data_IF_892789881525
#
_entry.id   IF_892789881525
#
_cell.length_a   1.000
_cell.length_b   1.000
_cell.length_c   1.000
_cell.angle_alpha   90.00
_cell.angle_beta   90.00
_cell.angle_gamma   90.00
#
_symmetry.space_group_name_H-M   'P 1'
#
loop_
_entity.id
_entity.type
_entity.pdbx_description
1 polymer ?
#
# COMPACT_ATOMS: atom_id res chain seq x y z
N UNK A 1 -6.59 -22.47 -14.13
CA UNK A 1 -7.92 -22.14 -12.67
C UNK A 1 -6.97 -22.75 -11.44
N UNK A 2 -5.81 -23.74 -11.89
CA UNK A 2 -5.30 -23.61 -10.19
C UNK A 2 -4.61 -22.14 -9.88
N UNK A 3 -4.09 -21.51 -11.34
CA UNK A 3 -3.19 -20.25 -11.32
C UNK A 3 -3.67 -19.34 -10.71
N UNK A 4 -4.87 -18.71 -10.83
CA UNK A 4 -6.16 -17.79 -10.54
C UNK A 4 -6.11 -17.85 -9.06
N UNK A 5 -6.28 -19.30 -8.70
CA UNK A 5 -6.57 -19.66 -7.11
C UNK A 5 -5.92 -19.20 -6.24
N UNK A 6 -4.04 -20.03 -6.67
CA UNK A 6 -2.78 -19.11 -6.24
C UNK A 6 -2.98 -17.60 -6.09
N UNK A 7 -3.13 -17.11 -6.72
CA UNK A 7 -3.24 -15.50 -6.54
C UNK A 7 -4.01 -14.97 -5.70
N UNK A 8 -5.34 -16.09 -5.55
CA UNK A 8 -6.40 -15.40 -4.51
C UNK A 8 -5.51 -16.01 -2.82
N UNK A 9 -5.09 -17.03 -3.22
CA UNK A 9 -3.84 -17.56 -1.47
C UNK A 9 -3.59 -16.36 -1.25
N UNK A 10 -2.46 -15.89 -2.35
CA UNK A 10 -1.42 -14.80 -1.76
C UNK A 10 -1.90 -13.79 -1.61
N UNK A 11 -2.67 -13.20 -2.01
CA UNK A 11 -4.03 -12.24 -1.35
C UNK A 11 -3.83 -12.09 0.23
N UNK A 12 -4.81 -13.59 -0.06
CA UNK A 12 -5.26 -13.47 1.27
C UNK A 12 -4.03 -13.71 2.30
N UNK A 13 -2.98 -14.66 2.01
CA UNK A 13 -2.11 -15.10 3.05
C UNK A 13 -0.90 -13.64 3.26
N UNK A 14 -1.01 -12.67 2.16
CA UNK A 14 0.22 -11.82 2.69
C UNK A 14 -0.06 -10.82 3.66
N UNK A 15 1.27 -10.98 4.45
CA UNK A 15 1.57 -10.21 5.85
C UNK A 15 2.34 -9.30 5.76
N UNK A 16 2.34 -8.51 6.73
CA UNK A 16 3.53 -7.23 7.44
C UNK A 16 4.16 -7.38 8.52
N UNK A 17 5.40 -7.66 8.51
CA UNK A 17 6.12 -7.88 9.57
C UNK A 17 5.66 -6.59 10.50
N UNK A 18 5.77 -6.32 11.56
CA UNK A 18 4.95 -5.25 12.48
C UNK A 18 5.71 -5.02 13.90
N UNK A 19 6.13 -4.29 14.15
CA UNK A 19 7.13 -3.78 15.34
C UNK A 19 5.69 -2.59 15.78
N UNK A 20 5.10 -3.40 17.09
CA UNK A 20 4.27 -1.93 17.99
C UNK A 20 5.19 -1.58 19.19
N UNK A 21 5.39 -0.45 19.17
CA UNK A 21 5.91 0.23 20.45
C UNK A 21 5.01 0.94 21.47
N UNK A 22 4.82 0.82 22.88
CA UNK A 22 4.15 1.91 23.83
C UNK A 22 4.47 3.21 23.51
N UNK A 23 3.96 4.22 23.22
CA UNK A 23 3.79 5.49 23.52
C UNK A 23 4.81 5.98 24.96
N UNK A 24 5.69 6.36 24.54
CA UNK A 24 6.62 7.02 25.90
C UNK A 24 6.37 7.94 26.60
N UNK A 25 5.11 8.84 26.44
CA UNK A 25 4.59 9.32 27.58
C UNK A 25 2.86 8.71 28.53
N UNK A 26 2.92 7.43 27.80
CA UNK A 26 2.12 6.49 28.36
C UNK A 26 2.64 6.03 29.93
N UNK A 27 1.47 6.27 30.86
CA UNK A 27 2.77 5.78 32.16
C UNK A 27 2.27 4.43 32.47
N UNK A 28 2.98 4.18 32.96
CA UNK A 28 3.40 2.42 33.13
C UNK A 28 4.19 2.11 33.95
N UNK A 29 4.07 0.90 34.96
CA UNK A 29 4.31 0.53 36.05
C UNK A 29 6.35 0.05 35.70
N UNK A 30 6.60 -0.26 34.72
CA UNK A 30 7.79 -0.71 34.09
C UNK A 30 7.62 -0.64 32.53
N UNK A 31 8.91 -0.70 32.19
CA UNK A 31 9.26 -0.94 30.87
C UNK A 31 8.15 -1.32 29.92
N UNK A 32 7.82 -0.97 29.03
CA UNK A 32 7.33 -2.32 27.58
C UNK A 32 8.17 -2.43 26.68
N UNK A 33 8.11 -3.82 26.77
CA UNK A 33 9.15 -4.34 25.48
C UNK A 33 7.89 -4.36 24.38
N UNK A 34 8.60 -3.63 23.02
CA UNK A 34 8.42 -4.27 21.87
C UNK A 34 7.62 -5.12 21.37
N UNK A 35 6.56 -5.07 20.83
CA UNK A 35 5.25 -6.27 20.16
C UNK A 35 5.82 -6.80 19.13
N UNK A 36 6.05 -7.88 18.31
CA UNK A 36 6.42 -8.19 17.01
C UNK A 36 4.85 -9.40 16.06
N UNK A 37 4.75 -8.88 15.54
CA UNK A 37 3.44 -9.45 14.85
C UNK A 37 3.72 -9.42 13.22
N UNK A 38 3.16 -10.50 12.71
CA UNK A 38 2.63 -10.56 11.43
C UNK A 38 1.88 -10.31 10.88
N UNK A 39 0.93 -9.39 10.29
CA UNK A 39 -0.37 -8.48 10.23
C UNK A 39 -0.66 -9.11 8.56
N UNK A 40 -2.22 -9.58 8.94
CA UNK A 40 -2.80 -10.04 7.96
C UNK A 40 -3.38 -8.78 6.72
N UNK A 41 -2.61 -8.58 5.62
CA UNK A 41 -2.81 -7.36 4.85
C UNK A 41 -4.32 -7.15 4.53
N UNK A 42 -5.22 -8.01 4.82
CA UNK A 42 -6.59 -7.94 4.11
C UNK A 42 -7.52 -8.21 5.49
N UNK A 43 -7.17 -7.95 6.65
CA UNK A 43 -8.19 -7.53 8.29
C UNK A 43 -7.44 -6.10 8.47
N UNK A 44 -8.16 -5.88 9.58
CA UNK A 44 -8.55 -4.54 10.30
C UNK A 44 -7.36 -4.71 11.53
N UNK A 45 -6.94 -3.61 11.84
CA UNK A 45 -5.93 -3.30 12.64
C UNK A 45 -6.29 -4.08 14.28
N UNK A 46 -7.72 -3.35 14.53
CA UNK A 46 -8.76 -3.58 15.56
C UNK A 46 -9.46 -5.00 15.90
N UNK A 47 -8.91 -5.72 15.09
CA UNK A 47 -9.43 -7.27 14.72
C UNK A 47 -8.26 -8.44 15.28
N UNK A 48 -7.33 -7.99 15.00
CA UNK A 48 -6.27 -8.76 14.93
C UNK A 48 -5.07 -8.43 15.84
N UNK A 49 -5.02 -7.32 17.11
CA UNK A 49 -4.24 -6.51 17.51
C UNK A 49 -4.99 -7.17 19.37
N UNK A 50 -5.59 -7.90 19.45
CA UNK A 50 -5.61 -8.57 21.02
C UNK A 50 -5.08 -9.14 21.41
N UNK A 51 -4.03 -9.76 20.97
CA UNK A 51 -2.15 -9.71 21.97
C UNK A 51 -1.71 -8.92 22.06
N UNK A 52 -1.75 -8.09 21.04
CA UNK A 52 -0.66 -6.64 21.25
C UNK A 52 -1.78 -5.46 22.30
N UNK A 53 -2.73 -5.61 22.35
CA UNK A 53 -3.74 -5.01 23.68
C UNK A 53 -2.86 -5.82 25.12
N UNK A 54 -3.14 -7.10 24.90
CA UNK A 54 -2.95 -7.69 26.39
C UNK A 54 -1.53 -8.02 26.62
N UNK A 55 -1.04 -7.20 25.75
CA UNK A 55 0.87 -7.41 26.09
C UNK A 55 1.05 -5.74 26.85
N UNK A 56 0.52 -4.93 26.21
CA UNK A 56 0.66 -3.48 26.84
C UNK A 56 -0.14 -3.16 27.92
N UNK A 57 -1.39 -3.93 28.21
CA UNK A 57 -2.29 -3.82 29.62
C UNK A 57 -1.36 -4.18 30.70
N UNK A 58 -0.78 -5.00 30.58
CA UNK A 58 0.13 -5.63 31.49
C UNK A 58 1.31 -4.57 32.29
N UNK A 59 1.27 -3.51 31.99
CA UNK A 59 2.57 -3.05 32.31
C UNK A 59 1.76 -1.17 33.08
N UNK A 60 0.47 -1.19 32.05
CA UNK A 60 -0.55 -0.23 32.51
C UNK A 60 -1.50 -0.67 34.35
N UNK A 61 -1.56 0.80 34.27
CA UNK A 61 -2.52 0.66 36.02
C UNK A 61 -3.72 0.39 35.11
N UNK A 62 -4.82 -0.19 35.77
CA UNK A 62 -6.06 -0.77 35.32
C UNK A 62 -6.60 0.95 35.32
N UNK A 63 -6.82 2.29 36.13
CA UNK A 63 -7.32 3.28 35.61
C UNK A 63 -6.77 3.95 34.37
N UNK A 64 -5.83 4.16 33.85
CA UNK A 64 -4.93 4.19 33.05
C UNK A 64 -5.21 3.68 31.17
N UNK A 65 -6.04 2.24 31.56
CA UNK A 65 -6.68 1.47 30.11
C UNK A 65 -7.79 2.36 29.86
N UNK A 66 -7.81 2.88 28.80
CA UNK A 66 -8.56 3.33 27.94
C UNK A 66 -8.73 2.54 26.64
N UNK A 67 -9.56 2.84 25.65
CA UNK A 67 -9.50 2.64 24.02
C UNK A 67 -8.09 2.37 23.56
N UNK A 68 -7.66 1.53 23.28
CA UNK A 68 -6.27 1.78 22.12
C UNK A 68 -6.31 2.12 21.16
N UNK A 69 -5.67 2.80 20.79
CA UNK A 69 -5.62 3.39 18.93
C UNK A 69 -4.19 3.27 18.56
N UNK A 70 -3.54 3.29 17.39
CA UNK A 70 -2.40 3.06 16.84
C UNK A 70 -2.23 4.29 16.15
N UNK A 71 -1.09 4.61 15.50
CA UNK A 71 -0.17 6.18 15.14
C UNK A 71 0.81 5.20 14.20
N UNK A 72 1.22 5.48 12.97
CA UNK A 72 2.20 5.65 12.36
C UNK A 72 3.06 7.49 12.44
N UNK A 73 3.81 7.60 12.65
CA UNK A 73 4.81 8.69 12.19
C UNK A 73 3.93 10.40 12.94
N UNK A 74 3.05 10.05 13.55
CA UNK A 74 2.18 11.31 14.16
C UNK A 74 1.32 11.45 13.20
N UNK A 75 0.97 10.27 12.66
CA UNK A 75 -0.58 10.19 11.68
C UNK A 75 -1.58 8.92 12.81
N UNK A 76 -2.51 9.34 12.77
CA UNK A 76 -3.36 8.29 13.50
C UNK A 76 -4.12 7.34 12.24
N UNK A 77 -3.86 5.87 12.49
CA UNK A 77 -4.56 4.77 11.75
C UNK A 77 -5.72 4.73 11.98
N UNK A 78 -6.31 4.70 10.85
CA UNK A 78 -8.00 4.32 10.75
C UNK A 78 -8.17 2.90 10.53
N UNK A 79 -8.67 2.55 11.68
CA UNK A 79 -8.90 0.95 12.07
C UNK A 79 -10.08 0.16 10.84
N UNK A 80 -10.36 1.02 10.55
CA UNK A 80 -11.79 0.53 9.48
C UNK A 80 -11.12 0.75 8.04
N UNK A 81 -9.98 1.06 7.53
CA UNK A 81 -9.20 0.92 6.34
C UNK A 81 -8.13 -0.26 6.00
N UNK A 82 -8.18 -1.04 5.64
CA UNK A 82 -7.64 -2.76 5.60
C UNK A 82 -5.95 -2.55 5.71
N UNK A 83 -5.43 -3.45 6.54
CA UNK A 83 -4.00 -3.16 7.11
C UNK A 83 -2.80 -2.72 5.68
N UNK A 84 -3.37 -3.42 4.53
CA UNK A 84 -2.68 -3.64 3.65
C UNK A 84 -2.27 -2.17 3.10
N UNK A 85 -3.55 -1.56 2.93
CA UNK A 85 -3.92 -0.12 2.66
C UNK A 85 -3.01 0.72 3.43
N UNK A 86 -3.09 0.46 4.70
CA UNK A 86 -2.80 1.67 5.29
C UNK A 86 -0.96 1.86 5.02
N UNK A 87 -0.66 0.28 5.39
CA UNK A 87 1.07 0.23 5.08
C UNK A 87 1.57 0.68 3.47
N UNK A 88 0.41 0.54 2.30
CA UNK A 88 1.03 0.39 1.12
C UNK A 88 1.03 2.04 1.02
N UNK A 89 -0.24 3.07 1.68
CA UNK A 89 -0.50 4.63 1.74
C UNK A 89 0.81 4.94 2.42
N UNK A 90 1.28 4.31 3.08
CA UNK A 90 1.95 5.58 4.37
C UNK A 90 3.24 4.93 4.51
N UNK A 91 4.01 3.49 4.48
CA UNK A 91 5.02 3.28 5.05
C UNK A 91 5.40 1.94 3.84
N UNK A 92 5.18 2.22 2.70
CA UNK A 92 5.76 1.10 1.89
C UNK A 92 6.95 1.54 1.62
N UNK A 93 7.41 2.98 1.60
CA UNK A 93 8.86 3.10 0.97
C UNK A 93 9.68 3.24 2.42
N UNK A 94 9.55 2.73 3.54
CA UNK A 94 10.12 2.76 4.76
C UNK A 94 10.68 1.63 4.80
N UNK A 95 11.80 1.40 5.51
CA UNK A 95 11.98 0.06 5.82
C UNK A 95 11.77 -0.88 7.32
N UNK A 96 11.23 -2.56 6.57
CA UNK A 96 10.77 -2.91 7.62
C UNK A 96 11.53 -3.41 8.85
N UNK A 97 10.52 -3.80 9.74
CA UNK A 97 9.57 -3.70 10.07
C UNK A 97 8.35 -2.49 10.15
N UNK A 98 7.42 -2.57 10.03
CA UNK A 98 6.19 -1.21 9.80
C UNK A 98 6.14 -1.03 11.47
N UNK A 99 6.44 0.43 11.76
CA UNK A 99 6.88 0.87 13.52
C UNK A 99 5.77 1.48 13.50
N UNK A 100 4.58 0.83 14.66
CA UNK A 100 3.84 1.35 15.03
C UNK A 100 2.98 1.71 16.55
N UNK A 101 3.09 3.02 16.81
CA UNK A 101 2.94 3.21 18.19
C UNK A 101 1.59 2.94 18.45
N UNK A 102 1.43 2.66 19.85
CA UNK A 102 0.48 1.94 20.88
C UNK A 102 0.44 2.87 21.58
N UNK A 103 -1.13 3.54 21.54
CA UNK A 103 -1.62 4.68 22.53
C UNK A 103 -3.12 4.30 23.26
N UNK A 104 -2.39 4.63 24.55
CA UNK A 104 -4.46 4.06 25.41
C UNK A 104 -4.71 5.80 25.80
N UNK A 105 -4.28 6.61 25.73
CA UNK A 105 -4.75 8.03 25.98
C UNK A 105 -4.96 8.78 25.23
N UNK A 106 -5.36 9.62 25.37
CA UNK A 106 -5.89 11.01 23.88
C UNK A 106 -6.20 10.50 22.91
N UNK A 107 -7.27 9.85 22.83
CA UNK A 107 -7.92 9.41 21.81
C UNK A 107 -8.16 10.74 20.46
N UNK A 108 -7.89 10.28 19.46
CA UNK A 108 -7.73 11.72 18.85
C UNK A 108 -9.09 11.20 17.80
N UNK A 109 -10.25 12.19 18.56
CA UNK A 109 -11.35 12.05 18.16
C UNK A 109 -12.00 12.67 17.01
N UNK A 110 -11.12 13.38 16.11
CA UNK A 110 -11.15 14.12 14.81
C UNK A 110 -10.84 13.47 14.05
N UNK A 111 -10.14 12.86 14.14
CA UNK A 111 -9.30 11.87 13.15
C UNK A 111 -9.57 10.17 13.40
N UNK A 112 -10.06 9.97 14.04
CA UNK A 112 -10.46 8.21 14.21
C UNK A 112 -11.47 8.02 14.47
N UNK A 113 -12.42 6.71 14.27
CA UNK A 113 -13.89 6.35 14.53
C UNK A 113 -13.49 5.39 16.21
N UNK A 114 -14.11 5.74 16.84
CA UNK A 114 -14.35 4.44 18.26
C UNK A 114 -14.46 3.15 17.52
N UNK A 115 -13.55 1.90 18.01
CA UNK A 115 -14.36 0.49 17.89
C UNK A 115 -14.52 -0.21 19.10
N UNK A 116 -15.46 -0.21 20.23
CA UNK A 116 -15.40 -0.52 20.94
C UNK A 116 -16.14 -2.03 20.82
N UNK A 117 -15.94 -2.64 19.93
CA UNK A 117 -16.74 -4.03 20.07
C UNK A 117 -15.98 -4.67 18.48
N UNK A 118 -15.95 -5.59 18.85
CA UNK A 118 -15.40 -6.79 17.27
C UNK A 118 -17.09 -7.10 16.00
N UNK A 119 -18.48 -6.46 16.77
CA UNK A 119 -19.38 -5.82 16.07
C UNK A 119 -19.31 -4.98 15.13
N UNK A 120 -19.27 -3.72 15.68
CA UNK A 120 -18.51 -2.53 15.29
C UNK A 120 -17.90 -3.04 13.39
N UNK A 121 -16.83 -3.61 13.86
CA UNK A 121 -15.75 -4.25 12.77
C UNK A 121 -16.56 -5.29 11.64
N UNK A 122 -17.59 -5.84 12.28
CA UNK A 122 -18.24 -6.93 11.47
C UNK A 122 -19.18 -5.90 10.38
N UNK A 123 -19.85 -5.05 11.49
CA UNK A 123 -20.67 -3.84 11.04
C UNK A 123 -20.25 -2.88 9.65
N UNK A 124 -19.05 -2.57 9.49
CA UNK A 124 -18.36 -1.94 8.50
C UNK A 124 -18.24 -2.89 7.87
N UNK A 125 -17.52 -4.30 7.82
CA UNK A 125 -17.34 -5.21 6.82
C UNK A 125 -18.12 -5.53 6.33
N UNK A 126 -19.32 -5.79 7.05
CA UNK A 126 -20.63 -6.01 5.72
C UNK A 126 -21.59 -4.70 5.08
N UNK A 127 -21.42 -3.48 5.49
CA UNK A 127 -21.28 -2.63 4.94
C UNK A 127 -20.50 -2.10 3.59
N UNK A 128 -19.23 -2.22 3.60
CA UNK A 128 -18.46 -2.47 2.80
C UNK A 128 -18.97 -3.83 1.62
N UNK A 129 -19.23 -4.82 1.95
CA UNK A 129 -19.73 -6.01 1.09
C UNK A 129 -20.89 -5.66 0.24
N UNK A 130 -22.12 -5.07 0.98
CA UNK A 130 -22.81 -4.42 0.83
C UNK A 130 -23.24 -3.68 -0.42
N UNK A 131 -22.36 -2.52 -0.30
CA UNK A 131 -21.91 -1.56 -0.96
C UNK A 131 -21.44 -2.12 -2.57
N UNK A 132 -19.97 -3.13 -2.55
CA UNK A 132 -19.70 -3.62 -3.35
C UNK A 132 -20.60 -4.55 -4.20
N UNK A 133 -21.57 -4.96 -3.59
CA UNK A 133 -22.66 -5.45 -4.45
C UNK A 133 -23.94 -4.76 -5.14
N UNK A 134 -23.97 -3.83 -4.38
CA UNK A 134 -24.73 -2.65 -4.95
C UNK A 134 -24.12 -2.36 -6.67
N UNK A 135 -22.61 -2.15 -6.47
CA UNK A 135 -22.11 -1.58 -7.62
C UNK A 135 -22.27 -2.97 -9.01
N UNK A 136 -21.76 -4.18 -8.31
CA UNK A 136 -21.68 -5.43 -9.21
C UNK A 136 -23.29 -5.98 -9.33
N UNK A 137 -24.13 -6.29 -9.12
CA UNK A 137 -25.24 -6.76 -8.97
C UNK A 137 -26.64 -6.15 -8.78
N UNK A 138 -26.46 -4.82 -8.56
CA UNK A 138 -27.68 -4.27 -7.58
C UNK A 138 -27.97 -4.67 -5.76
N UNK A 139 -27.13 -4.92 -5.61
CA UNK A 139 -27.52 -5.79 -4.40
C UNK A 139 -28.00 -7.21 -4.50
N UNK A 140 -28.88 -7.77 -5.74
CA UNK A 140 -29.51 -9.22 -5.73
C UNK A 140 -28.48 -10.33 -5.09
N UNK A 141 -27.31 -10.14 -5.38
CA UNK A 141 -26.78 -11.59 -4.86
C UNK A 141 -26.56 -11.56 -3.41
N UNK A 142 -26.00 -10.21 -2.78
CA UNK A 142 -25.77 -10.42 -0.30
C UNK A 142 -27.39 -10.43 -0.56
N UNK A 143 -28.42 -10.25 -1.19
CA UNK A 143 -29.58 -10.11 -0.35
C UNK A 143 -30.17 -11.14 -0.91
N UNK A 144 -29.96 -12.44 -2.00
CA UNK A 144 -30.55 -13.47 -1.74
C UNK A 144 -29.59 -14.71 -0.96
N UNK A 145 -28.83 -14.59 -0.18
CA UNK A 145 -27.75 -15.11 0.64
C UNK A 145 -28.77 -14.99 1.90
N UNK A 146 -28.42 -15.86 3.08
CA UNK A 146 -28.87 -16.14 4.01
C UNK A 146 -27.92 -15.79 5.09
N UNK A 147 -28.79 -15.13 6.01
CA UNK A 147 -28.00 -14.85 7.52
C UNK A 147 -26.48 -15.83 7.70
N UNK A 148 -26.80 -16.88 7.53
CA UNK A 148 -25.47 -17.93 7.60
C UNK A 148 -24.32 -17.22 6.74
N UNK A 149 -24.43 -17.39 5.53
CA UNK A 149 -23.99 -17.26 4.78
C UNK A 149 -22.93 -15.48 4.86
N UNK A 150 -23.67 -14.49 5.44
CA UNK A 150 -23.46 -13.17 6.05
C UNK A 150 -22.16 -13.84 7.03
N UNK A 151 -22.79 -14.78 7.99
CA UNK A 151 -21.91 -14.97 8.87
C UNK A 151 -20.66 -15.46 8.83
N UNK A 152 -20.91 -16.37 7.86
CA UNK A 152 -19.71 -17.53 6.95
C UNK A 152 -18.60 -16.32 6.50
N UNK A 153 -18.73 -14.95 5.99
CA UNK A 153 -17.79 -14.47 5.62
C UNK A 153 -17.23 -13.43 6.57
N UNK A 154 -18.27 -13.06 7.52
CA UNK A 154 -17.00 -12.21 8.80
C UNK A 154 -16.61 -13.66 9.49
N UNK A 155 -16.72 -14.86 9.50
CA UNK A 155 -16.07 -15.86 10.35
C UNK A 155 -14.74 -16.17 9.51
N UNK A 156 -15.02 -16.35 8.10
CA UNK A 156 -13.63 -16.33 7.18
C UNK A 156 -12.83 -15.37 7.49
N UNK A 157 -13.23 -14.31 7.41
CA UNK A 157 -12.25 -13.40 7.68
C UNK A 157 -11.56 -13.23 9.15
N UNK A 158 -12.29 -13.29 10.25
CA UNK A 158 -11.45 -12.69 11.59
C UNK A 158 -10.86 -14.23 12.05
N UNK A 159 -11.26 -15.48 11.34
CA UNK A 159 -10.64 -16.60 11.78
C UNK A 159 -9.41 -16.68 10.72
N UNK A 160 -9.22 -16.06 9.95
CA UNK A 160 -7.94 -16.33 8.80
C UNK A 160 -8.33 -17.49 8.05
N UNK A 161 -9.57 -17.94 7.62
CA UNK A 161 -10.13 -19.01 6.98
C UNK A 161 -10.25 -19.28 5.64
N UNK A 162 -9.88 -18.90 4.78
CA UNK A 162 -9.58 -19.08 3.51
C UNK A 162 -10.65 -19.71 2.78
N UNK A 163 -10.40 -20.86 3.15
CA UNK A 163 -11.77 -22.13 2.29
C UNK A 163 -13.36 -21.58 2.63
N UNK A 164 -13.41 -21.14 3.73
CA UNK A 164 -14.55 -20.93 4.43
C UNK A 164 -14.80 -19.49 3.95
N UNK A 165 -14.39 -18.11 3.95
CA UNK A 165 -14.64 -17.42 3.12
C UNK A 165 -15.08 -17.40 2.07
N UNK A 166 -13.81 -17.74 1.07
CA UNK A 166 -14.21 -17.84 -0.97
C UNK A 166 -15.45 -19.30 -1.03
N UNK A 167 -15.91 -20.09 -0.22
CA UNK A 167 -17.43 -20.66 -0.08
C UNK A 167 -18.54 -19.54 -0.58
N UNK A 168 -18.42 -18.84 0.32
CA UNK A 168 -19.36 -17.95 -0.13
C UNK A 168 -19.02 -16.67 -0.76
N UNK A 169 -17.87 -16.15 -0.54
CA UNK A 169 -17.58 -14.64 -1.55
C UNK A 169 -17.36 -15.47 -3.20
N UNK A 170 -16.94 -16.73 -3.55
CA UNK A 170 -17.54 -16.54 -5.03
C UNK A 170 -18.72 -16.67 -5.68
N UNK A 171 -19.76 -16.71 -4.75
CA UNK A 171 -21.11 -16.03 -5.72
C UNK A 171 -20.88 -14.96 -6.13
N UNK A 172 -20.15 -14.05 -4.90
CA UNK A 172 -20.38 -12.46 -4.77
C UNK A 172 -19.28 -12.34 -6.21
N UNK A 173 -18.45 -13.08 -7.01
CA UNK A 173 -17.86 -12.81 -8.42
C UNK A 173 -18.32 -13.12 -9.03
N UNK A 174 -19.41 -13.69 -9.26
CA UNK A 174 -19.92 -14.49 -10.07
C UNK A 174 -21.05 -13.30 -11.37
N UNK A 175 -21.04 -13.53 -12.64
CA UNK A 175 -21.82 -12.21 -13.24
C UNK A 175 -22.77 -13.45 -13.81
N UNK A 176 -23.48 -12.62 -14.69
CA UNK A 176 -24.95 -13.56 -15.51
C UNK A 176 -24.25 -13.78 -16.99
N UNK A 177 -24.15 -15.03 -17.54
CA UNK A 177 -23.44 -15.48 -18.68
C UNK A 177 -23.73 -14.56 -19.96
N UNK A 178 -24.31 -14.00 -20.04
CA UNK A 178 -24.94 -13.32 -21.41
C UNK A 178 -23.70 -11.63 -20.61
N UNK A 179 -23.40 -11.43 -19.31
CA UNK A 179 -22.49 -10.59 -19.86
C UNK A 179 -21.00 -10.47 -19.65
N UNK A 180 -20.00 -10.04 -20.14
CA UNK A 180 -18.75 -9.88 -19.40
C UNK A 180 -18.20 -9.51 -18.63
N UNK A 181 -19.00 -9.65 -17.83
CA UNK A 181 -17.77 -8.96 -15.97
C UNK A 181 -19.66 -8.01 -15.42
N UNK A 182 -18.86 -7.58 -14.13
CA UNK A 182 -20.12 -6.57 -13.54
C UNK A 182 -20.46 -5.67 -14.11
N UNK A 183 -21.94 -5.25 -13.06
CA UNK A 183 -22.58 -3.95 -13.60
C UNK A 183 -21.43 -2.52 -13.58
N UNK A 184 -20.57 -2.40 -12.54
CA UNK A 184 -19.61 -1.38 -12.13
C UNK A 184 -18.49 -2.56 -11.25
N UNK A 185 -17.14 -1.47 -11.62
CA UNK A 185 -16.53 -2.31 -10.70
C UNK A 185 -16.38 -1.34 -9.31
N UNK A 186 -16.01 -2.08 -7.99
CA UNK A 186 -16.40 -1.56 -6.56
C UNK A 186 -14.80 -1.28 -6.65
N UNK A 187 -14.26 0.19 -6.54
CA UNK A 187 -12.87 0.81 -6.10
C UNK A 187 -12.74 1.73 -5.50
N UNK A 188 -11.75 2.32 -5.02
CA UNK A 188 -11.42 3.20 -4.31
C UNK A 188 -9.58 3.63 -4.67
N UNK A 189 -9.56 4.56 -4.82
CA UNK A 189 -8.37 5.03 -4.89
C UNK A 189 -7.96 6.27 -4.00
N UNK A 190 -6.95 5.88 -3.36
CA UNK A 190 -6.24 6.89 -2.38
C UNK A 190 -4.81 7.41 -2.55
N UNK A 191 -4.86 8.43 -2.19
CA UNK A 191 -3.91 9.72 -2.69
C UNK A 191 -3.40 10.42 -1.10
N UNK A 192 -1.93 10.07 -0.79
CA UNK A 192 -2.03 10.97 0.72
C UNK A 192 -1.79 12.60 0.12
N UNK A 193 -1.61 12.89 -0.85
CA UNK A 193 -1.55 14.51 -1.15
C UNK A 193 -2.95 15.32 -1.57
N UNK A 194 -3.94 14.25 -1.50
CA UNK A 194 -5.39 14.86 -1.67
C UNK A 194 -6.41 15.59 -0.24
N UNK A 195 -6.93 16.25 -0.66
CA UNK A 195 -7.73 16.38 0.96
C UNK A 195 -8.84 15.34 0.77
N UNK A 196 -9.40 14.96 -0.47
CA UNK A 196 -10.17 14.11 -0.44
C UNK A 196 -9.91 12.73 0.04
N UNK A 197 -10.88 11.91 0.78
CA UNK A 197 -10.18 11.00 1.60
C UNK A 197 -9.88 9.45 0.42
N UNK A 198 -10.86 9.66 -0.59
CA UNK A 198 -10.57 8.78 -2.17
C UNK A 198 -11.39 8.61 -2.99
N UNK A 199 -10.75 8.30 -4.32
CA UNK A 199 -11.69 8.83 -5.41
C UNK A 199 -12.42 7.44 -5.64
N UNK A 200 -14.19 7.30 -5.64
CA UNK A 200 -14.65 6.73 -6.33
C UNK A 200 -15.98 7.05 -6.72
N UNK A 201 -15.46 6.46 -8.59
CA UNK A 201 -16.87 6.65 -9.18
C UNK A 201 -17.48 5.68 -10.05
N UNK A 202 -17.94 5.57 -10.35
CA UNK A 202 -18.84 4.45 -11.78
C UNK A 202 -18.50 4.20 -13.02
N UNK A 203 -17.84 3.51 -12.74
CA UNK A 203 -16.75 2.26 -14.56
C UNK A 203 -17.15 1.15 -14.32
N UNK A 204 -17.37 0.88 -15.61
CA UNK A 204 -18.09 -0.65 -16.21
C UNK A 204 -16.68 -1.00 -16.76
N UNK A 205 -16.34 -2.44 -15.99
CA UNK A 205 -15.42 -3.47 -16.97
C UNK A 205 -15.20 -3.85 -18.30
N UNK A 206 -16.78 -3.67 -19.00
CA UNK A 206 -17.01 -3.94 -20.30
C UNK A 206 -16.87 -2.79 -21.10
N UNK A 207 -16.56 -2.39 -21.98
CA UNK A 207 -16.65 -1.21 -22.97
C UNK A 207 -18.31 -1.54 -23.78
N UNK A 208 -18.14 -0.67 -24.47
CA UNK A 208 -19.66 -0.18 -25.60
C UNK A 208 -19.75 -1.55 -26.78
N UNK A 209 -18.32 -1.69 -27.55
CA UNK A 209 -17.79 -2.80 -28.23
C UNK A 209 -16.99 -4.41 -27.57
N UNK A 210 -17.24 -4.12 -26.13
CA UNK A 210 -17.72 -5.37 -25.88
C UNK A 210 -15.99 -6.03 -25.14
N UNK A 211 -14.95 -5.44 -25.08
CA UNK A 211 -13.44 -4.86 -25.06
C UNK A 211 -13.63 -4.63 -23.25
N UNK A 212 -12.71 -5.35 -22.60
CA UNK A 212 -12.09 -5.38 -21.33
C UNK A 212 -11.62 -4.08 -20.99
N UNK A 213 -11.49 -3.27 -20.39
CA UNK A 213 -11.20 -1.98 -19.18
C UNK A 213 -10.14 -2.25 -18.93
N UNK A 214 -8.88 -2.29 -19.30
CA UNK A 214 -7.54 -2.20 -18.55
C UNK A 214 -7.76 -1.33 -17.25
N UNK A 215 -6.63 -1.63 -16.00
CA UNK A 215 -6.44 -0.72 -15.02
C UNK A 215 -6.27 1.12 -15.50
N UNK A 216 -5.49 1.01 -16.93
CA UNK A 216 -5.01 2.13 -17.22
C UNK A 216 -6.23 2.88 -17.69
N UNK A 217 -6.57 2.38 -18.69
CA UNK A 217 -8.34 2.71 -18.69
C UNK A 217 -8.88 4.22 -17.31
N UNK A 218 -9.16 2.49 -16.41
CA UNK A 218 -9.53 2.97 -15.14
C UNK A 218 -9.15 4.81 -14.75
N UNK A 219 -7.50 4.28 -14.42
CA UNK A 219 -7.09 5.72 -14.33
C UNK A 219 -6.99 6.77 -14.99
N UNK A 220 -6.69 6.81 -16.24
CA UNK A 220 -6.88 7.92 -17.26
C UNK A 220 -8.32 8.33 -17.18
N UNK A 221 -9.40 7.68 -16.92
CA UNK A 221 -10.46 8.30 -16.62
C UNK A 221 -11.05 9.13 -15.13
N UNK A 222 -10.85 8.28 -14.49
CA UNK A 222 -10.86 8.66 -13.14
C UNK A 222 -9.83 9.30 -12.11
N UNK A 223 -8.72 9.18 -12.35
CA UNK A 223 -6.91 9.67 -11.58
C UNK A 223 -6.43 10.03 -12.46
N UNK A 224 -6.60 11.19 -13.74
CA UNK A 224 -5.65 11.13 -14.73
C UNK A 224 -4.12 11.69 -14.16
N UNK A 225 -4.33 12.33 -13.45
CA UNK A 225 -2.78 12.49 -12.71
C UNK A 225 -1.81 11.41 -12.15
N UNK A 226 -2.50 10.31 -11.97
CA UNK A 226 -1.91 9.09 -12.15
C UNK A 226 -0.89 8.56 -13.41
N UNK A 227 -1.27 8.93 -14.20
CA UNK A 227 -1.00 8.70 -15.59
C UNK A 227 -0.07 9.48 -16.32
N UNK A 228 1.79 8.96 -16.55
CA UNK A 228 2.09 10.13 -17.02
C UNK A 228 1.61 10.78 -19.01
N UNK A 229 2.08 11.85 -18.39
CA UNK A 229 1.64 12.27 -20.04
C UNK A 229 2.46 11.48 -21.30
N UNK A 230 1.34 10.87 -22.04
CA UNK A 230 1.84 10.27 -23.60
C UNK A 230 2.95 11.53 -24.08
N UNK A 231 4.26 11.29 -23.90
CA UNK A 231 4.86 12.35 -24.48
C UNK A 231 5.13 11.77 -26.11
N UNK A 232 4.22 12.28 -26.65
CA UNK A 232 4.45 11.82 -28.39
C UNK A 232 5.71 12.69 -28.68
N UNK A 233 6.73 11.75 -29.34
CA UNK A 233 8.14 12.12 -29.74
C UNK A 233 7.95 12.17 -31.56
N UNK A 234 6.38 12.56 -31.59
CA UNK A 234 6.01 13.29 -33.19
C UNK A 234 6.29 14.80 -32.89
N UNK A 235 7.63 15.17 -33.38
CA UNK A 235 7.72 16.30 -34.04
C UNK A 235 9.16 16.67 -33.73
N UNK A 236 10.24 16.05 -34.13
CA UNK A 236 11.44 16.27 -34.88
C UNK A 236 11.43 16.01 -36.30
N UNK A 237 10.79 17.10 -36.91
CA UNK A 237 11.08 17.57 -37.85
C UNK A 237 12.59 17.94 -38.05
N UNK A 238 13.14 16.90 -39.12
CA UNK A 238 14.41 16.64 -39.45
C UNK A 238 14.72 18.35 -40.69
N UNK A 239 14.90 19.03 -40.43
CA UNK A 239 15.28 20.52 -40.92
C UNK A 239 17.15 20.48 -40.52
N UNK A 240 17.99 20.17 -41.39
CA UNK A 240 19.58 20.72 -41.16
C UNK A 240 19.52 22.26 -41.37
N UNK A 241 20.59 22.30 -40.17
CA UNK A 241 21.64 23.14 -40.27
C UNK A 241 22.24 23.62 -39.23
N UNK A 242 23.24 23.33 -39.01
CA UNK A 242 24.57 24.05 -38.44
C UNK A 242 24.00 24.64 -36.86
N UNK A 243 24.34 24.27 -35.80
CA UNK A 243 25.27 24.08 -34.53
C UNK A 243 25.20 23.14 -33.35
N UNK A 244 25.65 21.81 -33.72
CA UNK A 244 26.43 21.21 -32.88
C UNK A 244 27.74 21.42 -32.46
N UNK A 245 27.53 21.93 -30.77
CA UNK A 245 28.96 22.23 -29.62
C UNK A 245 29.23 20.99 -29.32
N UNK A 246 29.74 19.99 -30.30
CA UNK A 246 30.56 18.99 -29.71
C UNK A 246 31.36 19.37 -28.57
N UNK A 247 31.42 19.42 -27.24
CA UNK A 247 32.45 18.77 -26.26
C UNK A 247 32.95 17.81 -25.85
N UNK A 248 34.20 16.92 -26.81
CA UNK A 248 34.80 16.01 -26.77
C UNK A 248 34.81 15.47 -25.38
N UNK A 249 34.62 14.27 -25.47
CA UNK A 249 35.90 13.05 -25.73
C UNK A 249 36.82 13.09 -24.69
N UNK A 250 37.00 11.84 -24.19
CA UNK A 250 37.79 11.03 -23.83
C UNK A 250 39.42 11.15 -22.62
N UNK A 251 39.42 9.89 -21.88
CA UNK A 251 40.19 9.67 -21.26
C UNK A 251 41.05 9.73 -19.99
N UNK A 252 41.02 8.92 -18.95
CA UNK A 252 41.93 8.51 -17.93
C UNK A 252 43.79 8.48 -18.29
N UNK A 253 44.41 7.94 -16.99
CA UNK A 253 44.15 8.13 -15.57
C UNK A 253 46.07 9.00 -15.62
N UNK A 254 46.50 9.50 -14.41
CA UNK A 254 48.06 9.20 -14.12
C UNK A 254 47.69 8.96 -12.39
N UNK A 255 48.72 8.27 -11.99
CA UNK A 255 49.22 7.79 -11.00
C UNK A 255 50.70 8.67 -10.56
N UNK A 256 50.74 9.39 -9.28
CA UNK A 256 51.62 9.57 -8.74
C UNK A 256 52.08 8.76 -7.12
N UNK A 257 53.13 8.61 -6.28
CA UNK A 257 53.36 7.92 -5.03
C UNK A 257 53.20 8.76 -4.21
N UNK A 258 53.01 8.41 -2.99
CA UNK A 258 53.09 8.43 -1.59
C UNK A 258 53.96 9.62 -0.99
N UNK A 259 53.96 10.16 0.27
CA UNK A 259 54.63 9.90 1.66
C UNK A 259 53.92 9.97 2.91
N UNK A 260 54.21 9.50 3.87
CA UNK A 260 53.81 9.25 5.35
C UNK A 260 54.91 9.80 6.16
N UNK A 261 54.66 10.76 6.97
CA UNK A 261 55.37 10.75 7.80
C UNK A 261 54.67 11.43 9.12
N UNK A 262 54.56 10.80 10.38
CA UNK A 262 54.25 11.66 11.66
C UNK A 262 54.19 12.78 12.09
N UNK A 263 53.49 13.06 13.39
CA UNK A 263 53.62 13.79 14.41
C UNK A 263 52.29 14.28 15.21
N UNK A 264 52.44 12.99 16.61
CA UNK A 264 51.91 13.50 18.16
C UNK A 264 51.16 15.00 18.58
N UNK A 265 49.97 15.27 18.90
CA UNK A 265 49.69 15.75 20.17
C UNK A 265 48.28 16.37 19.78
N UNK A 266 47.07 15.80 20.80
CA UNK A 266 46.06 16.80 21.39
C UNK A 266 46.59 17.51 22.77
N UNK A 267 45.92 18.10 24.15
CA UNK A 267 44.56 19.08 23.30
C UNK A 267 44.31 20.29 23.67
N UNK A 268 43.32 21.33 23.05
CA UNK A 268 42.64 22.19 24.23
C UNK A 268 41.20 22.66 23.51
N UNK A 269 39.88 22.81 24.40
CA UNK A 269 39.01 23.28 24.26
C UNK A 269 38.85 24.66 23.29
N UNK A 270 37.60 25.13 23.04
CA UNK A 270 36.99 25.94 23.09
C UNK A 270 36.03 25.98 21.83
N UNK A 271 34.33 26.02 22.13
CA UNK A 271 33.74 26.40 21.09
C UNK A 271 33.48 27.85 20.67
N UNK A 272 33.13 27.87 19.15
CA UNK A 272 32.27 28.80 19.16
C UNK A 272 31.22 29.09 18.34
N UNK A 273 30.27 29.82 17.33
CA UNK A 273 28.83 29.59 17.38
C UNK A 273 28.23 29.28 16.52
N UNK A 274 26.76 29.43 16.14
CA UNK A 274 26.04 28.93 15.44
C UNK A 274 26.29 29.09 13.59
N UNK A 275 26.37 28.88 12.70
CA UNK A 275 25.70 29.43 11.53
C UNK A 275 24.57 30.41 10.83
N UNK A 276 24.35 31.36 10.45
CA UNK A 276 23.06 31.66 9.99
C UNK A 276 22.18 31.38 9.16
N UNK A 277 21.00 31.03 9.03
CA UNK A 277 19.95 30.87 8.44
C UNK A 277 20.11 31.02 6.57
N UNK A 278 20.09 30.26 5.67
CA UNK A 278 20.28 29.99 4.34
C UNK A 278 18.65 30.31 4.09
N UNK A 279 18.04 30.63 3.46
CA UNK A 279 17.39 30.96 2.40
C UNK A 279 16.82 30.00 1.53
N UNK A 280 15.94 29.32 0.96
CA UNK A 280 15.88 28.29 0.28
C UNK A 280 16.44 28.54 -1.55
N UNK A 281 17.10 28.39 -2.08
CA UNK A 281 17.24 28.23 -3.54
C UNK A 281 16.23 27.82 -4.37
N UNK A 282 16.10 27.75 -5.44
CA UNK A 282 15.25 26.95 -6.20
C UNK A 282 15.43 25.76 -6.40
N UNK A 283 14.20 24.56 -5.63
CA UNK A 283 14.53 23.32 -5.93
C UNK A 283 14.26 22.91 -7.13
N UNK A 284 14.84 22.10 -7.79
CA UNK A 284 14.64 21.45 -9.13
C UNK A 284 13.03 20.69 -9.55
N UNK A 285 12.48 20.76 -9.65
CA UNK A 285 11.45 20.06 -9.70
C UNK A 285 11.64 18.65 -10.37
N UNK A 286 11.67 17.72 -9.73
CA UNK A 286 11.81 16.19 -9.50
C UNK A 286 10.30 15.67 -9.49
N UNK A 287 9.90 15.40 -10.47
CA UNK A 287 9.09 14.40 -10.92
C UNK A 287 8.47 13.42 -9.99
N UNK A 288 7.51 13.89 -8.95
CA UNK A 288 7.88 12.75 -7.51
C UNK A 288 6.56 12.36 -8.06
N UNK A 289 6.48 10.76 -8.48
CA UNK A 289 5.54 9.69 -8.64
C UNK A 289 4.47 9.95 -7.61
N UNK A 290 3.51 9.94 -7.76
CA UNK A 290 2.65 10.13 -6.45
C UNK A 290 2.25 8.75 -6.22
N UNK A 291 2.80 8.11 -5.43
CA UNK A 291 2.19 6.45 -5.07
C UNK A 291 0.44 6.54 -4.46
N UNK A 292 -0.16 6.01 -5.72
CA UNK A 292 -1.46 5.85 -6.03
C UNK A 292 -1.97 3.89 -5.06
N UNK A 293 -2.24 4.38 -4.45
CA UNK A 293 -2.90 2.57 -3.66
C UNK A 293 -4.62 2.35 -3.96
N UNK A 294 -4.54 1.75 -5.32
CA UNK A 294 -5.88 1.52 -5.59
C UNK A 294 -6.40 -0.12 -4.70
N UNK A 295 -7.42 -0.10 -3.71
CA UNK A 295 -8.16 -0.84 -2.86
C UNK A 295 -9.56 -1.67 -4.13
N UNK A 296 -9.14 -2.20 -4.79
CA UNK A 296 -9.94 -2.94 -5.58
C UNK A 296 -10.88 -3.72 -4.87
N UNK A 297 -12.33 -3.63 -4.98
CA UNK A 297 -12.98 -4.96 -3.85
C UNK A 297 -12.70 -6.28 -4.36
N UNK A 298 -11.75 -7.01 -3.83
CA UNK A 298 -11.16 -8.27 -4.47
C UNK A 298 -12.13 -9.05 -5.96
N UNK A 299 -11.49 -8.13 -7.27
CA UNK A 299 -11.87 -8.84 -8.00
C UNK A 299 -11.00 -9.59 -8.49
N UNK A 300 -11.39 -11.05 -9.10
CA UNK A 300 -10.14 -11.99 -9.74
C UNK A 300 -10.24 -11.13 -10.84
N UNK A 301 -9.56 -11.42 -11.97
CA UNK A 301 -9.20 -10.83 -13.29
C UNK A 301 -8.65 -9.49 -13.73
N UNK A 302 -7.16 -9.65 -13.33
CA UNK A 302 -6.36 -8.90 -14.00
C UNK A 302 -5.51 -10.16 -15.06
N UNK A 303 -5.80 -10.41 -15.82
CA UNK A 303 -5.25 -11.74 -16.77
C UNK A 303 -3.68 -10.65 -16.79
N UNK A 304 -2.84 -11.84 -16.32
CA UNK A 304 -1.36 -11.21 -17.16
C UNK A 304 -1.05 -11.43 -18.32
N UNK A 305 -1.50 -10.38 -19.28
CA UNK A 305 -0.88 -9.92 -20.46
C UNK A 305 0.09 -8.89 -20.09
N UNK A 306 1.58 -9.49 -19.55
CA UNK A 306 3.02 -9.31 -19.66
C UNK A 306 3.74 -9.87 -19.62
N UNK A 307 4.19 -10.54 -21.00
CA UNK A 307 5.29 -11.33 -21.40
C UNK A 307 6.09 -10.17 -21.97
N UNK A 308 6.92 -9.80 -20.78
CA UNK A 308 8.28 -9.43 -21.08
C UNK A 308 9.31 -10.15 -21.84
N UNK A 309 8.43 -9.93 -23.19
CA UNK A 309 9.86 -10.77 -24.23
C UNK A 309 11.44 -10.50 -23.80
N UNK A 310 11.96 -10.66 -23.22
CA UNK A 310 13.48 -10.58 -23.46
C UNK A 310 13.89 -11.40 -24.10
N UNK A 311 13.72 -10.46 -25.29
CA UNK A 311 15.25 -10.62 -26.52
C UNK A 311 16.41 -10.89 -26.53
N UNK A 312 16.62 -11.86 -25.54
CA UNK A 312 18.38 -11.66 -25.49
C UNK A 312 19.17 -12.45 -26.96
N UNK A 313 19.34 -11.30 -27.77
CA UNK A 313 20.65 -11.95 -28.90
C UNK A 313 21.99 -12.58 -27.80
N UNK A 314 22.02 -14.05 -27.91
CA UNK A 314 22.87 -14.48 -28.23
C UNK A 314 23.45 -14.68 -29.12
N UNK A 315 24.77 -14.15 -29.26
CA UNK A 315 25.84 -14.56 -30.20
C UNK A 315 26.00 -15.97 -29.98
N UNK A 316 26.39 -16.59 -30.57
CA UNK A 316 26.34 -18.40 -30.57
C UNK A 316 28.28 -18.15 -31.26
N UNK A 317 28.73 -18.57 -30.38
CA UNK A 317 30.19 -19.23 -30.79
C UNK A 317 30.21 -20.29 -30.71
N UNK A 318 30.00 -21.30 -32.06
CA UNK A 318 30.46 -22.45 -32.06
C UNK A 318 31.29 -23.06 -31.70
N UNK A 319 31.62 -24.21 -30.30
CA UNK A 319 32.62 -24.59 -30.18
C UNK A 319 32.33 -26.48 -30.42
N UNK A 320 32.96 -27.16 -31.41
CA UNK A 320 33.20 -28.54 -31.64
C UNK A 320 33.89 -28.96 -30.77
N UNK A 321 33.08 -30.42 -30.13
CA UNK A 321 33.83 -31.26 -29.43
C UNK A 321 33.75 -32.33 -30.30
N UNK A 322 34.91 -32.84 -30.87
CA UNK A 322 34.81 -33.84 -31.30
C UNK A 322 35.83 -35.33 -30.61
#
# INVERSE_FOLDING_TARGET
>A
MTDDKDVLRDVWFGRIPTCFTLYQDEITEREAEPYYLLLPRVSYLTLVTDKVKKHFQKVMRQEDISEIWFEYEGTPLKWHYPIGLLFDLLASSSALPWNITVHFKSFPEKDLLHCPSKDVIEAHFMSCVKEADALKHKSQVINEMQKKDHKQLWMGLQNDRFDQFWAINRKLMEYPAEENGFRYIPFRIYQTTTERPFIQKLFRPVSTDGQLHTLGDLLKEVCPSAVAPEVFWDQVVASDTENVLCLNSRDHPQIHRMDCSTGRSQPESKWPPSPPQRSPGPSCDGETQVPVTLLIGIPPYLKPSLEFSTQTHSNGVSVTDN
#
